data_IF_594689861633
#
_entry.id   IF_594689861633
#
_cell.length_a   1.000
_cell.length_b   1.000
_cell.length_c   1.000
_cell.angle_alpha   90.00
_cell.angle_beta   90.00
_cell.angle_gamma   90.00
#
_symmetry.space_group_name_H-M   'P 1'
#
loop_
_entity.id
_entity.type
_entity.pdbx_description
1 polymer ?
#
# COMPACT_ATOMS: atom_id res chain seq x y z
N UNK A 1 5.02 -7.15 19.33
CA UNK A 1 5.81 -5.24 19.90
C UNK A 1 7.47 -5.02 19.69
N UNK A 2 8.36 -6.41 19.47
CA UNK A 2 9.54 -6.64 19.32
C UNK A 2 10.57 -5.90 17.63
N UNK A 3 9.04 -6.10 16.92
CA UNK A 3 9.18 -6.07 15.38
C UNK A 3 8.96 -4.03 15.30
N UNK A 4 7.89 -3.59 15.59
CA UNK A 4 7.91 -2.60 15.39
C UNK A 4 8.77 -1.16 16.20
N UNK A 5 9.14 -1.96 17.80
CA UNK A 5 10.26 -1.18 17.82
C UNK A 5 12.06 -0.95 17.39
N UNK A 6 12.02 -2.10 16.24
CA UNK A 6 13.30 -2.10 15.49
C UNK A 6 13.17 -1.14 14.38
N UNK A 7 11.64 -1.42 13.57
CA UNK A 7 11.44 -0.50 12.52
C UNK A 7 11.33 1.00 13.06
N UNK A 8 11.34 1.19 14.10
CA UNK A 8 10.86 2.80 14.32
C UNK A 8 12.20 2.96 14.93
N UNK A 9 13.68 2.22 15.80
CA UNK A 9 14.84 2.77 16.04
C UNK A 9 15.65 3.01 14.91
N UNK A 10 15.54 2.18 13.43
CA UNK A 10 16.13 2.62 12.50
C UNK A 10 16.16 3.70 12.01
N UNK A 11 15.28 4.16 11.39
CA UNK A 11 14.91 5.67 10.78
C UNK A 11 15.73 6.48 11.43
N UNK A 12 15.63 6.69 13.35
CA UNK A 12 15.81 7.37 13.74
C UNK A 12 17.28 7.12 14.20
N UNK A 13 17.90 6.31 13.97
CA UNK A 13 19.39 6.59 13.64
C UNK A 13 19.61 6.66 13.22
N UNK A 14 19.44 6.85 11.38
CA UNK A 14 19.69 6.85 10.48
C UNK A 14 19.99 8.52 10.73
N UNK A 15 18.37 9.26 11.07
CA UNK A 15 18.20 11.05 10.92
C UNK A 15 19.75 11.51 11.84
N UNK A 16 19.80 10.52 13.27
CA UNK A 16 20.63 10.93 14.23
C UNK A 16 22.39 10.82 13.64
N UNK A 17 22.40 10.06 13.10
CA UNK A 17 23.31 9.92 12.43
C UNK A 17 24.33 10.86 11.55
N UNK A 18 23.11 11.25 10.45
CA UNK A 18 23.45 12.44 9.75
C UNK A 18 23.19 13.67 9.88
N UNK A 19 22.25 14.12 11.22
CA UNK A 19 22.19 15.20 11.53
C UNK A 19 23.75 15.39 12.62
N UNK A 20 24.56 14.02 13.15
CA UNK A 20 25.90 14.04 14.01
C UNK A 20 26.77 14.49 12.90
N UNK A 21 26.91 14.03 12.16
CA UNK A 21 27.69 14.58 10.34
C UNK A 21 27.42 15.80 10.03
N UNK A 22 26.60 16.45 10.41
CA UNK A 22 26.55 17.35 9.86
C UNK A 22 27.01 18.63 10.49
N UNK A 23 26.64 18.45 12.14
CA UNK A 23 27.11 19.30 13.35
C UNK A 23 28.60 19.03 13.60
N UNK A 24 29.12 17.80 13.04
CA UNK A 24 30.51 17.58 13.52
C UNK A 24 31.21 17.94 12.40
N UNK A 25 31.14 18.50 11.07
CA UNK A 25 32.29 18.14 10.35
C UNK A 25 32.28 19.99 9.80
N UNK A 26 33.12 20.77 10.13
CA UNK A 26 33.20 21.94 9.80
C UNK A 26 33.79 21.86 8.69
N UNK A 27 33.06 23.35 7.74
CA UNK A 27 32.86 23.49 6.44
C UNK A 27 32.25 22.32 5.31
N UNK A 28 31.60 21.21 5.86
CA UNK A 28 31.13 20.44 5.08
C UNK A 28 30.94 20.96 3.65
N UNK A 29 30.64 20.65 2.41
CA UNK A 29 30.31 21.33 1.26
C UNK A 29 28.84 21.31 1.15
N UNK A 30 27.91 22.51 0.25
CA UNK A 30 26.97 22.24 0.14
C UNK A 30 26.02 21.18 -0.55
N UNK A 31 26.91 20.80 -1.11
CA UNK A 31 26.00 19.71 -1.71
C UNK A 31 25.83 18.44 -1.26
N UNK A 32 26.41 18.27 -0.57
CA UNK A 32 26.53 17.05 0.78
C UNK A 32 26.04 17.54 1.83
N UNK A 33 25.69 18.71 2.11
CA UNK A 33 24.85 18.93 3.38
C UNK A 33 23.51 18.77 2.78
N UNK A 34 23.48 18.80 1.69
CA UNK A 34 21.48 19.17 0.70
C UNK A 34 21.38 17.70 0.53
N UNK A 35 22.19 17.01 0.78
CA UNK A 35 22.21 15.81 0.67
C UNK A 35 21.73 14.65 1.57
N UNK A 36 22.40 15.04 2.96
CA UNK A 36 21.96 14.85 4.05
C UNK A 36 20.66 15.53 4.91
N UNK A 37 20.05 16.67 4.76
CA UNK A 37 19.24 16.93 4.80
C UNK A 37 17.68 16.45 4.01
N UNK A 38 18.06 16.14 2.76
CA UNK A 38 17.14 15.10 1.52
C UNK A 38 16.70 13.93 2.64
N UNK A 39 18.13 13.12 3.00
CA UNK A 39 18.21 11.70 3.73
C UNK A 39 17.56 12.00 4.77
N UNK A 40 17.82 13.02 5.59
CA UNK A 40 16.96 13.23 7.01
C UNK A 40 15.25 13.30 6.76
N UNK A 41 14.87 13.89 5.71
CA UNK A 41 13.77 14.69 5.54
C UNK A 41 13.12 13.09 4.70
N UNK A 42 13.60 12.26 3.92
CA UNK A 42 13.28 10.84 3.72
C UNK A 42 12.63 9.94 5.24
N UNK A 43 13.87 10.17 5.30
CA UNK A 43 13.54 8.70 6.82
C UNK A 43 12.94 9.20 8.50
N UNK A 44 12.02 10.96 8.28
CA UNK A 44 11.16 11.93 8.98
C UNK A 44 9.85 11.51 7.89
N UNK A 45 9.55 11.21 6.79
CA UNK A 45 8.61 10.80 6.19
C UNK A 45 8.28 9.07 6.48
N UNK A 46 9.60 8.56 6.36
CA UNK A 46 9.20 6.96 7.17
C UNK A 46 8.61 6.91 8.43
N UNK A 47 9.41 7.41 8.98
CA UNK A 47 8.38 7.46 10.79
C UNK A 47 7.43 8.03 10.46
N UNK A 48 6.87 9.24 10.05
CA UNK A 48 5.25 9.25 9.64
C UNK A 48 4.71 8.47 9.74
N UNK A 49 4.96 7.46 8.38
CA UNK A 49 4.18 6.63 7.69
C UNK A 49 4.17 5.28 8.90
N UNK A 50 5.27 4.96 9.52
CA UNK A 50 5.11 3.73 9.94
C UNK A 50 4.19 4.41 11.72
N UNK A 51 4.24 5.32 12.08
CA UNK A 51 3.75 5.89 13.22
C UNK A 51 1.98 5.69 12.78
N UNK A 52 1.82 6.16 11.69
CA UNK A 52 -0.21 6.47 11.38
C UNK A 52 -0.40 5.03 10.77
N UNK A 53 0.78 4.36 10.57
CA UNK A 53 0.15 2.40 10.10
C UNK A 53 -0.03 1.53 11.89
N UNK A 54 0.67 1.96 12.60
CA UNK A 54 0.53 1.79 13.95
C UNK A 54 -0.76 2.14 14.61
N UNK A 55 -0.88 3.25 14.32
CA UNK A 55 -1.87 3.96 14.98
C UNK A 55 -3.79 3.61 13.89
N UNK A 56 -2.99 3.04 12.98
CA UNK A 56 -4.31 2.45 12.53
C UNK A 56 -4.23 1.50 13.06
N UNK A 57 -3.84 0.25 13.38
CA UNK A 57 -3.51 -0.88 13.33
C UNK A 57 -3.60 -1.20 14.79
N UNK A 58 -3.76 -0.16 15.89
CA UNK A 58 -4.25 -0.31 17.02
C UNK A 58 -5.96 0.13 17.25
N UNK A 59 -6.50 0.81 15.97
CA UNK A 59 -7.49 1.18 16.14
C UNK A 59 -8.70 -0.23 15.56
N UNK A 60 -8.22 -0.74 14.50
CA UNK A 60 -8.86 -2.14 14.27
C UNK A 60 -8.38 -3.15 15.14
N UNK A 61 -7.58 -3.20 15.99
CA UNK A 61 -7.26 -4.22 17.09
C UNK A 61 -8.20 -3.99 18.46
N UNK A 62 -8.47 -2.53 18.49
CA UNK A 62 -9.81 -2.07 19.76
C UNK A 62 -10.89 -2.32 19.10
N UNK A 63 -11.63 -2.93 18.01
CA UNK A 63 -12.41 -3.36 17.85
C UNK A 63 -13.49 -2.17 17.05
N UNK A 64 -12.81 -0.74 17.29
CA UNK A 64 -13.80 0.33 16.99
C UNK A 64 -13.92 0.45 15.47
N UNK A 65 -14.75 -0.15 14.64
CA UNK A 65 -15.26 -0.49 13.47
C UNK A 65 -15.97 0.92 12.67
N UNK A 66 -15.88 1.65 12.04
CA UNK A 66 -16.70 2.24 11.87
C UNK A 66 -17.96 2.20 10.83
N UNK A 67 -19.05 2.85 11.20
CA UNK A 67 -20.39 2.62 10.44
C UNK A 67 -19.98 2.14 8.95
N UNK A 68 -19.79 1.14 8.27
CA UNK A 68 -19.97 0.97 7.05
C UNK A 68 -21.60 1.54 6.19
N UNK A 69 -21.17 1.63 4.80
CA UNK A 69 -22.06 1.93 4.18
C UNK A 69 -21.44 2.25 2.53
N UNK A 70 -22.79 2.60 1.55
CA UNK A 70 -22.47 2.14 0.49
C UNK A 70 -21.10 3.09 -0.17
N UNK A 71 -20.42 2.21 -0.70
CA UNK A 71 -19.52 3.17 -1.36
C UNK A 71 -18.96 2.76 -2.62
N UNK A 72 -19.68 3.81 -3.90
CA UNK A 72 -18.50 3.32 -5.24
C UNK A 72 -17.23 3.05 -5.42
N UNK A 73 -16.70 2.04 -6.12
CA UNK A 73 -14.94 1.75 -6.23
C UNK A 73 -14.66 2.71 -7.10
N UNK A 74 -15.09 3.09 -8.17
CA UNK A 74 -14.93 3.72 -9.36
C UNK A 74 -14.23 5.69 -9.12
N UNK A 75 -15.25 6.47 -8.17
CA UNK A 75 -14.70 7.70 -7.56
C UNK A 75 -13.44 7.49 -6.91
N UNK A 76 -13.50 6.38 -5.78
CA UNK A 76 -12.34 6.12 -4.97
C UNK A 76 -10.85 5.98 -6.02
N UNK A 77 -11.41 4.72 -6.90
CA UNK A 77 -10.39 4.48 -7.84
C UNK A 77 -9.62 5.97 -8.51
N UNK A 78 -10.40 6.67 -9.09
CA UNK A 78 -9.81 7.84 -9.60
C UNK A 78 -8.99 8.89 -8.69
N UNK A 79 -9.19 8.82 -7.81
CA UNK A 79 -8.63 10.08 -6.90
C UNK A 79 -7.37 9.19 -6.44
N UNK A 80 -7.14 7.88 -6.25
CA UNK A 80 -6.07 6.97 -6.02
C UNK A 80 -5.31 7.00 -7.50
N UNK A 81 -5.66 6.95 -8.91
CA UNK A 81 -5.13 7.49 -10.01
C UNK A 81 -4.28 8.35 -10.10
N UNK A 82 -5.06 9.69 -9.50
CA UNK A 82 -4.47 11.50 -9.44
C UNK A 82 -3.40 11.39 -8.29
N UNK A 83 -3.67 10.73 -7.49
CA UNK A 83 -2.64 11.20 -6.60
C UNK A 83 -1.24 10.23 -6.30
N UNK A 84 -1.25 8.58 -7.61
CA UNK A 84 0.20 8.06 -7.60
C UNK A 84 -0.17 8.27 -9.27
N UNK A 85 -0.43 9.09 -9.94
CA UNK A 85 0.16 9.31 -11.11
C UNK A 85 1.13 9.33 -11.58
N UNK A 86 1.79 10.81 -10.79
CA UNK A 86 3.13 11.49 -10.73
C UNK A 86 4.26 10.49 -10.32
N UNK A 87 4.03 9.74 -9.45
CA UNK A 87 5.12 8.37 -9.13
C UNK A 87 5.00 7.34 -10.02
N UNK A 88 4.12 7.38 -10.53
CA UNK A 88 4.00 5.86 -11.95
C UNK A 88 4.57 6.43 -13.48
N UNK A 89 4.40 7.69 -13.21
CA UNK A 89 4.72 8.39 -14.27
C UNK A 89 6.19 8.19 -14.95
N UNK A 90 6.70 9.02 -13.54
CA UNK A 90 8.22 8.73 -12.98
C UNK A 90 8.86 7.48 -13.19
N UNK A 91 8.04 6.26 -12.64
CA UNK A 91 8.80 4.64 -12.75
C UNK A 91 8.28 4.48 -14.16
N UNK A 92 7.91 5.61 -15.43
CA UNK A 92 7.19 4.93 -16.67
C UNK A 92 6.06 3.76 -16.29
N UNK A 93 5.14 3.47 -15.37
CA UNK A 93 4.17 2.67 -15.07
C UNK A 93 3.02 3.10 -15.35
N UNK A 94 2.57 2.76 -16.41
CA UNK A 94 0.93 3.08 -16.97
C UNK A 94 -0.08 2.19 -15.77
N UNK A 95 -1.38 3.33 -15.61
CA UNK A 95 -2.09 2.55 -14.66
C UNK A 95 -3.48 2.98 -15.81
N UNK A 96 -4.07 1.64 -15.14
CA UNK A 96 -5.52 1.46 -16.07
C UNK A 96 -6.57 0.99 -15.09
N UNK A 97 -7.35 1.44 -15.12
CA UNK A 97 -8.72 1.19 -14.36
C UNK A 97 -9.96 0.71 -15.31
N UNK A 98 -10.74 -0.36 -14.68
CA UNK A 98 -12.22 -0.61 -15.67
C UNK A 98 -13.31 -1.06 -13.95
N UNK A 99 -14.03 -0.13 -14.01
CA UNK A 99 -15.08 -0.21 -12.61
C UNK A 99 -16.27 -0.31 -12.88
N UNK A 100 -17.19 -1.45 -12.77
CA UNK A 100 -18.80 -1.93 -13.20
C UNK A 100 -18.73 -0.45 -12.51
N UNK A 101 -19.96 0.10 -13.21
CA UNK A 101 -21.11 0.79 -12.10
C UNK A 101 -22.16 0.34 -10.69
N UNK A 102 -22.06 -0.95 -11.03
CA UNK A 102 -22.99 -1.56 -9.57
C UNK A 102 -21.87 -1.94 -8.72
N UNK A 103 -20.44 -1.74 -8.78
CA UNK A 103 -19.19 -1.82 -8.05
C UNK A 103 -19.43 -1.21 -6.95
N UNK A 104 -20.16 -1.25 -6.07
CA UNK A 104 -20.36 -0.60 -4.71
C UNK A 104 -20.34 -1.54 -3.63
N UNK A 105 -19.24 -1.02 -2.34
CA UNK A 105 -19.07 -1.95 -1.35
C UNK A 105 -19.51 -1.33 -0.05
N UNK A 106 -19.82 -2.18 0.83
CA UNK A 106 -20.48 -2.07 2.00
C UNK A 106 -19.18 -1.56 3.06
N UNK A 107 -18.76 -0.10 2.97
CA UNK A 107 -17.54 -0.14 3.83
C UNK A 107 -17.64 1.19 3.49
N UNK A 108 -15.96 1.86 4.29
CA UNK A 108 -16.03 3.50 4.08
C UNK A 108 -15.44 3.78 3.36
N UNK A 109 -15.20 4.81 3.05
CA UNK A 109 -14.41 5.69 1.91
C UNK A 109 -12.79 5.39 1.93
N UNK A 110 -12.80 5.75 3.46
CA UNK A 110 -11.09 5.27 3.90
C UNK A 110 -10.82 4.02 3.65
N UNK A 111 -11.88 3.33 4.30
CA UNK A 111 -11.21 1.36 3.66
C UNK A 111 -11.09 1.61 2.68
N UNK A 112 -11.77 1.64 1.27
CA UNK A 112 -11.45 1.30 -0.08
C UNK A 112 -10.74 2.49 -0.41
N UNK A 113 -10.12 3.64 -0.13
CA UNK A 113 -9.32 4.76 -0.77
C UNK A 113 -7.88 3.76 0.21
N UNK A 114 -7.51 3.40 1.13
CA UNK A 114 -6.76 2.38 1.59
C UNK A 114 -6.37 1.17 0.91
N UNK A 115 -7.39 0.34 0.62
CA UNK A 115 -6.84 -0.70 -0.08
C UNK A 115 -6.13 -0.77 -1.16
N UNK A 116 -6.98 0.61 -1.80
CA UNK A 116 -6.65 0.44 -3.37
C UNK A 116 -5.11 1.56 -3.63
N UNK A 117 -5.23 2.59 -2.45
CA UNK A 117 -3.71 3.05 -2.53
C UNK A 117 -2.48 1.81 -1.92
N UNK A 118 -2.75 1.20 -1.22
CA UNK A 118 -1.44 0.41 -0.85
C UNK A 118 -1.24 -0.68 -1.66
N UNK A 119 -2.53 -1.20 -2.46
CA UNK A 119 -2.23 -2.37 -3.61
C UNK A 119 -1.61 -1.94 -4.75
N UNK A 120 -2.20 -0.80 -5.35
CA UNK A 120 -1.85 0.12 -6.41
C UNK A 120 0.06 0.90 -6.08
N UNK A 121 0.17 1.48 -4.49
CA UNK A 121 1.62 1.96 -5.31
C UNK A 121 2.86 0.60 -4.36
N UNK A 122 1.81 -0.38 -4.41
CA UNK A 122 3.01 -2.10 -4.14
C UNK A 122 3.49 -2.33 -5.44
N UNK A 123 2.08 -1.84 -6.13
CA UNK A 123 2.48 -2.90 -7.69
C UNK A 123 3.67 -1.71 -8.91
N UNK A 124 3.29 -0.33 -8.41
CA UNK A 124 4.01 0.31 -9.09
C UNK A 124 5.64 0.34 -8.42
N UNK A 125 5.44 0.34 -7.26
CA UNK A 125 7.06 0.03 -7.02
C UNK A 125 7.30 -0.92 -7.11
N UNK A 126 7.22 -2.29 -7.71
CA UNK A 126 7.58 -3.72 -7.75
C UNK A 126 7.39 -3.50 -9.32
N UNK A 127 6.57 -3.05 -9.95
CA UNK A 127 6.23 -2.95 -11.50
C UNK A 127 8.03 -3.04 -12.44
N UNK A 128 7.44 -3.60 -14.03
CA UNK A 128 8.55 -3.88 -14.30
C UNK A 128 9.42 -2.62 -14.68
N UNK A 129 10.75 -2.48 -14.75
CA UNK A 129 11.95 -1.31 -14.84
C UNK A 129 11.28 -1.25 -16.79
N UNK A 130 10.49 -1.81 -18.05
CA UNK A 130 10.21 -1.44 -18.78
C UNK A 130 8.68 -2.58 -19.28
N UNK A 131 8.09 -1.47 -19.74
CA UNK A 131 6.58 -1.50 -20.23
C UNK A 131 5.96 -1.76 -18.79
N UNK A 132 6.45 -1.37 -17.25
CA UNK A 132 5.47 -1.61 -16.30
C UNK A 132 4.19 -1.23 -16.60
N UNK A 133 3.01 -1.95 -15.85
CA UNK A 133 1.52 -1.58 -16.03
C UNK A 133 0.98 -1.97 -14.68
N UNK A 134 -0.03 -1.42 -14.17
CA UNK A 134 -0.95 -1.31 -13.08
C UNK A 134 -2.51 -1.81 -13.90
N UNK A 135 -3.11 -2.94 -13.92
CA UNK A 135 -4.42 -2.39 -13.50
C UNK A 135 -5.26 -2.60 -12.59
N UNK A 136 -6.08 -2.09 -12.54
CA UNK A 136 -7.38 -2.26 -11.61
C UNK A 136 -9.15 -2.88 -11.80
N UNK A 137 -9.40 -3.74 -11.88
CA UNK A 137 -10.81 -4.39 -12.06
C UNK A 137 -11.64 -4.44 -11.04
N UNK A 138 -12.70 -3.85 -11.03
CA UNK A 138 -13.85 -3.63 -10.12
C UNK A 138 -15.13 -4.49 -10.86
N UNK A 139 -15.56 -5.54 -10.42
CA UNK A 139 -17.53 -5.26 -10.99
C UNK A 139 -18.01 -6.71 -9.80
N UNK A 140 -18.84 -6.83 -9.76
CA UNK A 140 -19.86 -7.77 -8.66
C UNK A 140 -20.24 -9.15 -9.22
N UNK A 141 -19.32 -9.94 -8.00
CA UNK A 141 -19.53 -11.23 -8.61
C UNK A 141 -20.15 -12.35 -7.17
N UNK A 142 -21.39 -13.16 -7.16
CA UNK A 142 -21.74 -13.92 -6.37
C UNK A 142 -22.19 -12.75 -5.02
N UNK A 143 -22.83 -12.35 -5.17
CA UNK A 143 -22.79 -10.84 -4.15
C UNK A 143 -22.02 -10.01 -3.27
N UNK A 144 -21.16 -10.05 -3.98
CA UNK A 144 -19.91 -9.16 -3.44
C UNK A 144 -19.02 -8.18 -4.66
N UNK A 145 -18.50 -7.62 -3.85
CA UNK A 145 -17.74 -6.46 -4.82
C UNK A 145 -16.10 -7.25 -4.74
N UNK A 146 -15.57 -7.26 -6.17
CA UNK A 146 -14.63 -8.27 -6.30
C UNK A 146 -13.40 -7.24 -7.23
N UNK A 147 -12.42 -7.02 -6.41
CA UNK A 147 -11.50 -5.69 -6.90
C UNK A 147 -10.41 -6.55 -7.11
N UNK A 148 -9.74 -6.39 -8.26
CA UNK A 148 -8.45 -7.29 -8.83
C UNK A 148 -7.19 -5.60 -8.94
N UNK A 149 -5.84 -6.27 -8.51
CA UNK A 149 -5.30 -5.33 -8.62
C UNK A 149 -4.10 -5.81 -9.17
N UNK A 150 -3.71 -6.21 -10.56
CA UNK A 150 -2.74 -6.59 -11.41
C UNK A 150 -1.51 -5.89 -11.75
N UNK A 151 -0.05 -6.68 -11.64
CA UNK A 151 1.08 -5.63 -12.40
C UNK A 151 1.67 -6.71 -12.91
N UNK A 152 2.64 -6.09 -13.81
CA UNK A 152 3.54 -6.97 -14.08
C UNK A 152 5.05 -7.11 -14.11
N UNK A 153 5.40 -7.14 -12.46
CA UNK A 153 6.20 -6.62 -11.69
C UNK A 153 7.13 -8.18 -11.46
N UNK A 154 8.22 -7.75 -10.30
CA UNK A 154 8.99 -8.92 -10.32
C UNK A 154 8.35 -10.40 -10.01
N UNK A 155 6.95 -10.37 -9.40
CA UNK A 155 5.99 -11.33 -9.01
C UNK A 155 6.74 -11.57 -7.33
N UNK A 156 5.87 -12.12 -6.65
CA UNK A 156 6.08 -12.66 -5.22
C UNK A 156 6.37 -14.46 -5.37
N UNK A 157 7.88 -15.17 -4.58
CA UNK A 157 7.94 -16.21 -4.56
C UNK A 157 6.77 -17.28 -4.28
N UNK A 158 6.44 -18.76 -4.36
CA UNK A 158 5.14 -19.44 -4.17
C UNK A 158 5.05 -19.47 -2.35
N UNK A 159 7.07 -19.69 -2.07
CA UNK A 159 7.30 -19.92 -0.64
C UNK A 159 6.59 -18.37 0.19
N UNK A 160 6.95 -17.16 -0.27
CA UNK A 160 6.14 -15.86 0.54
C UNK A 160 5.25 -15.33 0.57
N UNK A 161 4.06 -15.99 -0.56
CA UNK A 161 2.70 -16.03 -0.68
C UNK A 161 1.91 -15.96 0.18
N UNK A 162 2.12 -16.96 1.55
CA UNK A 162 1.69 -17.00 3.00
C UNK A 162 1.47 -16.04 3.66
N UNK A 163 2.90 -15.34 3.58
CA UNK A 163 3.13 -14.65 4.53
C UNK A 163 3.20 -13.19 4.01
N UNK A 164 3.21 -12.44 3.12
CA UNK A 164 3.16 -11.62 2.90
C UNK A 164 2.12 -10.93 3.37
N UNK A 165 1.17 -11.12 4.47
CA UNK A 165 0.25 -10.38 4.81
C UNK A 165 0.41 -10.36 6.47
N UNK A 166 1.62 -11.05 6.63
CA UNK A 166 1.83 -10.92 8.24
C UNK A 166 2.39 -9.50 8.23
N UNK A 167 2.66 -9.01 9.69
CA UNK A 167 2.91 -7.86 10.34
C UNK A 167 4.26 -7.65 9.93
N UNK A 168 4.77 -6.94 9.59
CA UNK A 168 6.64 -5.90 8.61
C UNK A 168 7.04 -7.41 8.53
N UNK A 169 6.43 -8.46 7.24
CA UNK A 169 6.69 -9.37 6.47
C UNK A 169 7.60 -8.32 5.22
N UNK A 170 8.72 -9.20 5.04
CA UNK A 170 9.44 -8.62 3.84
C UNK A 170 9.84 -9.63 3.05
N UNK A 171 9.51 -9.60 1.40
CA UNK A 171 10.37 -10.83 0.47
C UNK A 171 11.45 -10.82 0.79
N UNK A 172 12.38 -9.51 0.21
CA UNK A 172 13.69 -9.30 0.19
C UNK A 172 14.10 -8.21 1.12
N UNK A 173 14.43 -8.00 2.89
CA UNK A 173 15.10 -7.09 3.58
C UNK A 173 15.95 -5.73 3.01
N UNK A 174 16.94 -6.33 2.23
CA UNK A 174 17.79 -5.57 1.51
C UNK A 174 17.14 -4.57 0.64
N UNK A 175 16.63 -5.21 -0.23
CA UNK A 175 15.65 -4.25 -1.49
C UNK A 175 14.74 -3.58 -0.57
N UNK A 176 14.16 -4.13 -0.44
CA UNK A 176 12.71 -3.09 0.26
C UNK A 176 13.07 -2.28 0.56
N UNK A 177 14.29 -2.03 1.94
CA UNK A 177 14.85 -0.88 2.69
C UNK A 177 15.37 0.44 1.88
N UNK A 178 15.74 0.21 0.22
CA UNK A 178 16.24 0.83 -0.76
C UNK A 178 14.73 1.59 -1.06
N UNK A 179 14.21 0.52 -1.45
CA UNK A 179 12.66 1.30 -1.79
C UNK A 179 11.73 1.67 -1.02
N UNK A 180 11.55 2.03 0.53
CA UNK A 180 10.99 2.62 1.94
C UNK A 180 9.89 1.71 2.32
N UNK A 181 9.60 0.12 2.28
CA UNK A 181 8.56 -0.43 2.64
C UNK A 181 8.64 -0.54 4.16
N UNK A 182 7.86 -0.59 4.61
CA UNK A 182 7.53 -0.67 6.37
C UNK A 182 6.97 -2.29 6.78
N UNK A 183 6.70 -3.04 5.63
CA UNK A 183 6.04 -4.30 5.54
C UNK A 183 4.71 -4.09 6.61
N UNK A 184 4.03 -3.07 6.53
CA UNK A 184 2.75 -2.96 6.99
C UNK A 184 1.72 -2.26 5.93
N UNK A 185 1.81 -2.05 4.83
CA UNK A 185 0.94 -1.82 4.15
C UNK A 185 -0.04 -3.03 3.76
N UNK A 186 0.18 -4.48 3.45
CA UNK A 186 -0.09 -5.51 3.34
C UNK A 186 -1.54 -5.87 4.24
N UNK A 187 -0.70 -6.29 5.79
CA UNK A 187 -1.19 -6.02 6.75
C UNK A 187 -2.34 -5.65 7.31
N UNK A 188 -2.00 -3.87 6.92
CA UNK A 188 -3.23 -3.09 7.21
C UNK A 188 -4.63 -3.77 6.34
N UNK A 189 -4.18 -3.31 4.93
CA UNK A 189 -4.87 -3.83 3.74
C UNK A 189 -6.16 -5.30 4.10
N UNK A 190 -5.74 -6.38 4.57
CA UNK A 190 -6.19 -7.66 4.96
C UNK A 190 -6.70 -7.43 6.37
N UNK A 191 -6.70 -6.47 7.35
CA UNK A 191 -7.36 -6.32 8.72
C UNK A 191 -8.62 -5.15 8.31
N UNK A 192 -8.09 -4.62 7.51
CA UNK A 192 -9.42 -3.35 6.84
C UNK A 192 -10.45 -4.84 5.66
N UNK A 193 -10.20 -5.21 5.11
CA UNK A 193 -10.98 -6.00 4.36
C UNK A 193 -12.06 -7.35 5.41
N UNK A 194 -10.61 -7.69 6.47
CA UNK A 194 -11.47 -8.85 7.53
C UNK A 194 -12.33 -8.35 8.20
N UNK A 195 -12.22 -7.18 8.66
CA UNK A 195 -12.73 -6.14 9.77
C UNK A 195 -14.29 -5.96 9.58
N UNK A 196 -14.30 -5.96 7.73
CA UNK A 196 -15.59 -5.42 6.62
C UNK A 196 -16.15 -6.76 6.39
N UNK A 197 -15.91 -8.00 6.63
CA UNK A 197 -16.14 -9.47 6.84
C UNK A 197 -16.29 -9.53 4.68
N UNK A 198 -15.04 -9.20 4.26
CA UNK A 198 -14.61 -9.51 3.18
C UNK A 198 -12.92 -10.56 3.55
N UNK A 199 -12.86 -10.90 2.12
CA UNK A 199 -11.42 -11.46 2.08
C UNK A 199 -10.13 -11.01 1.00
N UNK A 200 -9.07 -10.81 1.38
CA UNK A 200 -7.86 -11.24 0.57
C UNK A 200 -7.17 -12.16 -0.12
N UNK A 201 -7.09 -12.15 -1.56
CA UNK A 201 -6.02 -13.12 -1.98
C UNK A 201 -4.98 -12.59 -2.65
N UNK A 202 -3.93 -13.25 -3.37
CA UNK A 202 -2.64 -12.94 -3.79
C UNK A 202 -1.92 -14.07 -4.86
N UNK A 203 -1.86 -14.10 -5.83
CA UNK A 203 -0.97 -14.91 -6.94
C UNK A 203 -0.26 -14.47 -7.93
N UNK A 204 0.24 -14.94 -8.49
CA UNK A 204 0.94 -14.82 -9.74
C UNK A 204 0.18 -14.23 -10.96
N UNK A 205 0.59 -12.57 -11.70
CA UNK A 205 -0.33 -12.09 -12.39
C UNK A 205 -0.32 -12.87 -13.36
N UNK A 206 -0.92 -12.77 -14.78
CA UNK A 206 -1.11 -13.24 -16.14
C UNK A 206 0.11 -13.61 -16.83
N UNK A 207 -0.13 -15.22 -17.47
CA UNK A 207 1.01 -15.69 -17.72
C UNK A 207 2.44 -16.29 -16.43
N UNK A 208 2.42 -16.05 -15.57
CA UNK A 208 2.45 -16.45 -14.44
C UNK A 208 3.53 -15.08 -13.97
N UNK A 209 3.39 -13.76 -14.96
CA UNK A 209 4.34 -12.75 -14.52
C UNK A 209 3.56 -11.63 -13.65
N UNK A 210 4.62 -11.59 -12.50
CA UNK A 210 4.14 -9.91 -11.99
C UNK A 210 3.05 -10.43 -10.95
N UNK A 211 2.27 -10.09 -10.02
CA UNK A 211 1.15 -10.26 -8.78
C UNK A 211 -0.12 -10.00 -9.66
N UNK A 212 -1.28 -10.75 -8.88
CA UNK A 212 -2.59 -9.96 -9.14
C UNK A 212 -3.04 -10.38 -7.59
N UNK A 213 -3.38 -9.42 -6.57
CA UNK A 213 -3.84 -8.43 -6.02
C UNK A 213 -5.54 -9.28 -5.75
N UNK A 214 -6.17 -10.34 -5.57
CA UNK A 214 -7.72 -10.41 -5.55
C UNK A 214 -8.48 -9.69 -4.06
N UNK A 215 -9.24 -8.86 -4.16
CA UNK A 215 -10.28 -8.53 -2.83
C UNK A 215 -11.38 -8.65 -3.10
N UNK A 216 -12.05 -9.20 -1.92
CA UNK A 216 -13.55 -9.22 -1.88
C UNK A 216 -14.22 -8.52 -1.39
N UNK A 217 -15.17 -7.50 -0.95
CA UNK A 217 -16.13 -6.58 -0.21
C UNK A 217 -17.60 -7.21 -0.15
N UNK A 218 -18.17 -7.00 1.00
CA UNK A 218 -19.54 -7.55 0.84
C UNK A 218 -19.94 -6.06 -0.20
N UNK A 219 -21.28 -6.58 -0.70
CA UNK A 219 -22.17 -5.51 -2.03
C UNK A 219 -23.40 -4.57 -1.01
N UNK A 220 -22.90 -3.43 -1.36
CA UNK A 220 -24.23 -2.88 -0.55
C UNK A 220 -25.22 -3.55 -1.21
N UNK A 221 -26.33 -3.17 -0.44
CA UNK A 221 -27.55 -3.59 -0.90
C UNK A 221 -28.37 -2.57 -1.63
N UNK A 222 -28.79 -2.16 -2.44
CA UNK A 222 -29.52 -1.21 -3.28
C UNK A 222 -30.42 -0.95 -1.78
N UNK A 223 -31.05 -0.23 -1.43
CA UNK A 223 -32.14 -0.10 -0.89
C UNK A 223 -33.14 0.08 -1.97
N UNK A 224 -34.32 -0.81 -1.95
CA UNK A 224 -35.03 -0.71 -3.22
C UNK A 224 -36.18 0.80 -2.56
N UNK A 225 -36.11 1.50 -3.11
CA UNK A 225 -37.17 2.56 -3.09
C UNK A 225 -38.75 2.06 -2.98
N UNK A 226 -39.03 1.82 -2.18
CA UNK A 226 -40.81 1.23 -2.03
C UNK A 226 -41.40 2.63 -2.17
#
# INVERSE_FOLDING_TARGET
MSDASHELKTPLAGIRLLTDSILQTDNMDPETTKEFVTDIGREAERLSRITENLLRLTRLDGGVVPSAYPVAVGPVLQRVERMLGMVAAEKGVVISGAVSEDAVALATDDDVHQILYNLMENAIKYSAPENGFVRVEASVQDGQVVITVTDNGIGIPDEDLPHIFDRFYRVDKMRSREVGGTGLGLSIVKDTIEGRGGAISAGHGPDGVGTTFTVRLPLAQREEEA
#
